data_IF_657509973592
#
_entry.id   IF_657509973592
#
_cell.length_a   1.000
_cell.length_b   1.000
_cell.length_c   1.000
_cell.angle_alpha   90.00
_cell.angle_beta   90.00
_cell.angle_gamma   90.00
#
_symmetry.space_group_name_H-M   'P 1'
#
loop_
_entity.id
_entity.type
_entity.pdbx_description
1 polymer ?
#
# COMPACT_ATOMS: atom_id res chain seq x y z
N UNK A 1 -14.58 -4.64 14.76
CA UNK A 1 -13.88 -5.73 13.79
C UNK A 1 -12.26 -5.37 14.96
N UNK A 2 -11.92 -6.85 15.47
CA UNK A 2 -10.63 -6.71 16.15
C UNK A 2 -9.19 -7.10 14.85
N UNK A 3 -8.49 -6.06 15.73
CA UNK A 3 -7.07 -5.96 14.86
C UNK A 3 -6.28 -6.62 15.65
N UNK A 4 -5.23 -7.00 15.04
CA UNK A 4 -3.99 -7.91 15.53
C UNK A 4 -3.37 -7.45 15.10
N UNK A 5 -1.59 -7.97 15.78
CA UNK A 5 -0.37 -7.66 15.41
C UNK A 5 -0.06 -8.18 14.17
N UNK A 6 0.32 -8.07 13.27
CA UNK A 6 0.41 -8.59 11.65
C UNK A 6 1.36 -9.76 11.85
N UNK A 7 2.60 -9.64 13.09
CA UNK A 7 3.76 -10.43 13.15
C UNK A 7 3.58 -11.47 14.34
N UNK A 8 2.69 -11.37 15.63
CA UNK A 8 2.60 -12.08 16.34
C UNK A 8 1.45 -12.21 16.51
N UNK A 9 0.67 -11.48 16.19
CA UNK A 9 -1.04 -11.95 16.79
C UNK A 9 -1.63 -11.09 17.94
N UNK A 10 -0.39 -10.50 18.64
CA UNK A 10 -1.15 -10.00 19.62
C UNK A 10 -2.17 -8.62 19.44
N UNK A 11 -3.08 -8.69 20.62
CA UNK A 11 -4.31 -8.05 20.34
C UNK A 11 -3.90 -6.36 21.30
N UNK A 12 -4.37 -5.14 21.17
CA UNK A 12 -4.27 -4.44 22.39
C UNK A 12 -2.77 -3.22 22.13
N UNK A 13 -3.25 -2.08 21.99
CA UNK A 13 -2.18 -1.55 21.95
C UNK A 13 -1.33 -1.52 20.45
N UNK A 14 -1.43 -2.07 19.50
CA UNK A 14 -1.57 -1.67 18.48
C UNK A 14 -1.29 -0.40 17.61
N UNK A 15 -0.33 -0.49 16.62
CA UNK A 15 0.01 1.17 16.41
C UNK A 15 -0.56 0.70 14.74
N UNK A 16 -1.38 1.53 14.22
CA UNK A 16 -1.04 1.49 12.92
C UNK A 16 0.39 1.46 11.84
N UNK A 17 0.76 1.21 11.00
CA UNK A 17 1.85 1.22 10.11
C UNK A 17 1.17 1.40 8.80
N UNK A 18 1.73 2.56 8.08
CA UNK A 18 1.40 2.52 6.10
C UNK A 18 2.67 1.95 5.68
N UNK A 19 2.12 0.55 4.72
CA UNK A 19 3.20 -0.03 3.95
C UNK A 19 3.98 0.70 3.05
N UNK A 20 3.41 1.77 2.42
CA UNK A 20 4.08 2.50 1.61
C UNK A 20 3.61 4.02 2.60
N UNK A 21 4.89 4.55 2.70
CA UNK A 21 5.12 6.09 3.55
C UNK A 21 4.34 6.83 3.17
N UNK A 22 4.08 7.22 3.76
CA UNK A 22 2.58 8.85 3.66
C UNK A 22 3.62 10.10 2.67
N UNK A 23 4.90 9.71 3.19
CA UNK A 23 5.32 10.36 2.43
C UNK A 23 5.96 10.22 0.53
N UNK A 24 6.34 8.96 0.61
CA UNK A 24 6.36 8.48 -0.57
C UNK A 24 4.61 8.79 -1.64
N UNK A 25 3.67 7.88 -1.10
CA UNK A 25 2.44 7.63 -1.12
C UNK A 25 1.46 8.76 -0.38
N UNK A 26 1.61 9.72 -0.72
CA UNK A 26 0.69 10.43 0.28
C UNK A 26 -0.83 9.96 -0.53
N UNK A 27 -1.47 10.03 -1.32
CA UNK A 27 -2.93 9.48 -1.85
C UNK A 27 -3.23 8.11 -0.99
N UNK A 28 -1.89 7.68 -0.74
CA UNK A 28 -2.87 6.49 0.37
C UNK A 28 -2.85 6.17 1.46
N UNK A 29 -2.61 7.22 2.35
CA UNK A 29 -2.77 7.88 3.74
C UNK A 29 -3.65 6.78 4.39
N UNK A 30 -5.07 6.93 3.92
CA UNK A 30 -6.48 6.93 4.26
C UNK A 30 -6.76 5.54 3.46
N UNK A 31 -5.79 4.87 3.09
CA UNK A 31 -6.18 3.50 2.08
C UNK A 31 -6.04 2.64 3.04
N UNK A 32 -7.32 1.69 3.28
CA UNK A 32 -6.73 0.45 4.15
C UNK A 32 -6.13 -0.76 3.56
N UNK A 33 -5.64 -0.71 2.31
CA UNK A 33 -5.00 -2.02 1.78
C UNK A 33 -3.49 -1.34 2.26
N UNK A 34 -3.15 -0.52 2.37
CA UNK A 34 -2.16 0.27 2.57
C UNK A 34 -1.50 0.58 4.43
N UNK A 35 -2.19 -0.37 4.86
CA UNK A 35 -2.38 -0.15 6.64
C UNK A 35 -1.98 -1.72 7.03
N UNK A 36 -1.12 -1.88 7.89
CA UNK A 36 -1.22 -3.18 9.03
C UNK A 36 -1.02 -2.70 10.25
N UNK A 37 -1.64 -3.05 11.43
CA UNK A 37 -1.28 -3.17 12.52
C UNK A 37 0.08 -4.17 13.02
N UNK A 38 0.23 -3.02 14.15
CA UNK A 38 1.54 -3.43 14.46
C UNK A 38 2.10 -3.60 15.83
N UNK A 39 1.81 -4.61 16.96
CA UNK A 39 2.24 -4.20 18.21
C UNK A 39 3.60 -3.32 18.36
N UNK A 40 3.83 -2.43 19.80
CA UNK A 40 5.01 -1.77 19.96
C UNK A 40 6.53 -2.40 19.46
N UNK A 41 6.17 -3.40 19.88
CA UNK A 41 7.73 -4.32 19.48
C UNK A 41 7.98 -4.59 18.04
N UNK A 42 6.96 -5.05 17.34
CA UNK A 42 7.28 -5.14 16.04
C UNK A 42 7.05 -3.65 15.69
N UNK A 43 6.92 -3.16 15.93
CA UNK A 43 6.94 -1.31 14.89
C UNK A 43 8.17 -0.66 15.53
N UNK A 44 8.49 -0.92 16.40
CA UNK A 44 9.42 0.43 17.26
C UNK A 44 10.65 -0.13 17.39
N UNK A 45 10.80 -1.54 18.28
CA UNK A 45 12.17 -2.04 18.93
C UNK A 45 12.88 -2.41 17.55
N UNK A 46 14.10 -2.79 17.88
CA UNK A 46 15.00 -3.60 17.06
C UNK A 46 14.98 -4.63 16.05
N UNK A 47 13.97 -4.97 16.32
CA UNK A 47 13.37 -6.31 15.61
C UNK A 47 11.97 -6.21 15.32
N UNK A 48 11.43 -4.46 15.08
CA UNK A 48 9.94 -4.10 14.74
C UNK A 48 10.20 -3.49 13.20
N UNK A 49 9.80 -3.49 12.20
CA UNK A 49 9.62 -3.07 11.21
C UNK A 49 10.11 -1.66 11.13
N UNK A 50 10.73 -0.45 12.24
CA UNK A 50 11.16 0.51 12.14
C UNK A 50 12.77 0.30 12.78
N UNK A 51 12.97 -1.03 13.32
CA UNK A 51 14.19 -1.46 13.79
C UNK A 51 15.27 -1.87 12.61
N UNK A 52 16.41 -1.74 13.68
CA UNK A 52 17.62 -2.53 12.69
C UNK A 52 17.71 -3.45 11.75
N UNK A 53 16.65 -4.21 12.17
CA UNK A 53 16.40 -6.11 11.94
C UNK A 53 14.93 -5.94 10.78
N UNK A 54 14.40 -4.70 10.91
CA UNK A 54 13.07 -4.46 10.29
C UNK A 54 13.15 -4.66 8.90
N UNK A 55 14.13 -4.87 7.79
CA UNK A 55 13.66 -4.77 6.53
C UNK A 55 13.60 -5.84 5.72
N UNK A 56 13.66 -6.87 5.97
CA UNK A 56 12.93 -8.22 5.32
C UNK A 56 11.09 -8.30 5.99
N UNK A 57 10.59 -7.40 7.00
CA UNK A 57 9.63 -7.74 7.63
C UNK A 57 8.87 -6.46 5.80
N UNK A 58 9.93 -4.93 6.35
CA UNK A 58 9.43 -3.99 5.48
C UNK A 58 9.05 -4.53 4.03
N UNK A 59 10.07 -5.67 3.27
CA UNK A 59 10.38 -6.01 1.70
C UNK A 59 8.88 -7.36 1.93
N UNK A 60 8.38 -7.71 2.95
CA UNK A 60 7.70 -9.11 3.12
C UNK A 60 5.81 -8.25 2.80
N UNK A 61 5.97 -7.09 3.72
CA UNK A 61 4.80 -6.56 3.42
C UNK A 61 4.29 -6.02 2.16
N UNK A 62 5.50 -4.93 1.81
CA UNK A 62 5.41 -4.09 0.37
C UNK A 62 5.65 -4.92 -0.37
N UNK A 63 5.82 -5.98 -1.06
CA UNK A 63 5.42 -7.58 -1.82
C UNK A 63 4.37 -7.93 -1.41
N UNK A 64 3.32 -8.38 -0.72
CA UNK A 64 2.56 -8.69 -0.04
C UNK A 64 1.38 -7.64 -0.91
N UNK A 65 1.23 -6.51 -0.59
CA UNK A 65 0.80 -5.37 -0.73
C UNK A 65 0.48 -5.32 -2.53
N UNK A 66 1.71 -5.44 -2.81
CA UNK A 66 2.07 -5.24 -4.59
C UNK A 66 0.87 -6.43 -5.30
N UNK A 67 1.37 -7.83 -4.90
CA UNK A 67 0.42 -8.71 -4.97
C UNK A 67 -0.77 -8.64 -4.87
N UNK A 68 -1.25 -7.94 -3.69
CA UNK A 68 -2.58 -7.62 -3.79
C UNK A 68 -3.42 -6.71 -4.52
N UNK A 69 -2.40 -5.53 -4.99
CA UNK A 69 -3.18 -4.88 -6.09
C UNK A 69 -3.15 -5.44 -7.19
N UNK A 70 -2.07 -6.49 -7.70
CA UNK A 70 -2.15 -7.41 -8.84
C UNK A 70 -3.16 -7.86 -9.24
N UNK A 71 -3.76 -8.67 -7.70
CA UNK A 71 -5.19 -9.35 -7.86
C UNK A 71 -6.49 -8.50 -8.06
N UNK A 72 -6.21 -7.20 -7.17
CA UNK A 72 -7.45 -6.40 -7.77
C UNK A 72 -7.84 -5.35 -8.59
N UNK A 73 -6.37 -5.34 -9.30
CA UNK A 73 -6.28 -4.84 -11.14
C UNK A 73 -6.32 -5.59 -11.83
N UNK A 74 -7.42 -6.11 -11.89
CA UNK A 74 -7.37 -7.71 -12.85
C UNK A 74 -7.95 -7.77 -14.26
N UNK A 75 -7.89 -6.34 -14.75
CA UNK A 75 -7.67 -5.63 -16.02
C UNK A 75 -6.68 -4.89 -16.71
N UNK A 76 -6.52 -4.88 -18.43
CA UNK A 76 -5.10 -4.16 -18.43
C UNK A 76 -5.69 -2.45 -18.27
N UNK A 77 -6.65 -2.01 -18.73
CA UNK A 77 -6.73 -0.49 -18.35
C UNK A 77 -7.75 -0.17 -17.11
N UNK A 78 -8.12 0.64 -16.70
CA UNK A 78 -8.87 1.26 -15.42
C UNK A 78 -9.16 2.75 -15.57
N UNK A 79 -10.54 3.45 -15.40
CA UNK A 79 -10.92 4.62 -15.18
C UNK A 79 -10.50 5.03 -13.98
N UNK A 80 -10.89 6.42 -13.73
CA UNK A 80 -10.23 6.94 -12.86
C UNK A 80 -11.38 6.60 -11.46
N UNK A 81 -12.10 6.83 -12.02
CA UNK A 81 -13.55 5.80 -11.15
C UNK A 81 -13.65 4.47 -10.50
N UNK A 82 -13.08 3.65 -11.38
CA UNK A 82 -12.45 1.94 -11.12
C UNK A 82 -11.34 2.04 -10.03
N UNK A 83 -10.41 2.80 -10.06
CA UNK A 83 -8.88 2.95 -9.46
C UNK A 83 -9.91 3.58 -8.09
N UNK A 84 -10.40 4.63 -7.92
CA UNK A 84 -11.19 5.19 -6.62
C UNK A 84 -11.72 3.68 -5.74
N UNK A 85 -12.53 3.33 -6.25
CA UNK A 85 -13.37 2.25 -5.83
C UNK A 85 -12.84 0.88 -5.60
N UNK A 86 -11.58 0.96 -6.08
CA UNK A 86 -10.84 -0.72 -6.13
C UNK A 86 -10.16 0.18 -4.51
N UNK A 87 -9.53 0.90 -4.63
CA UNK A 87 -8.41 0.97 -3.58
C UNK A 87 -9.43 1.95 -2.69
N UNK A 88 -10.90 2.08 -2.36
CA UNK A 88 -11.30 2.84 -1.09
C UNK A 88 -10.95 4.23 -0.93
N UNK A 89 -10.39 4.99 -1.74
CA UNK A 89 -9.81 6.49 -1.53
C UNK A 89 -10.84 7.52 -1.95
N UNK A 90 -10.69 8.81 -1.53
CA UNK A 90 -11.15 10.00 -1.92
C UNK A 90 -11.13 10.02 -3.16
N UNK A 91 -11.86 11.17 -4.18
CA UNK A 91 -11.87 11.28 -5.32
C UNK A 91 -10.66 12.40 -5.13
N UNK A 92 -10.04 12.97 -4.31
CA UNK A 92 -8.89 14.21 -4.66
C UNK A 92 -7.68 13.23 -4.41
N UNK A 93 -7.52 11.90 -3.17
CA UNK A 93 -6.69 10.83 -3.13
C UNK A 93 -6.51 10.63 -4.87
N UNK A 94 -7.18 10.11 -5.39
CA UNK A 94 -7.17 9.71 -6.49
C UNK A 94 -6.65 9.93 -7.94
N UNK A 95 -7.09 11.63 -7.94
CA UNK A 95 -6.35 12.69 -8.76
C UNK A 95 -5.61 12.52 -8.19
N UNK A 96 -5.25 12.87 -7.14
CA UNK A 96 -3.77 12.63 -6.43
C UNK A 96 -2.51 11.73 -7.20
N UNK A 97 -3.11 10.91 -7.06
CA UNK A 97 -2.13 9.34 -7.37
C UNK A 97 -1.97 9.13 -8.42
N UNK A 98 -2.83 9.51 -9.65
CA UNK A 98 -2.51 9.46 -10.65
C UNK A 98 -2.29 10.84 -11.54
N UNK A 99 -2.16 11.84 -10.90
CA UNK A 99 -1.82 12.74 -11.55
C UNK A 99 -0.52 12.82 -12.54
N UNK A 100 0.60 12.01 -12.43
CA UNK A 100 1.51 11.87 -13.19
C UNK A 100 1.46 10.88 -14.28
N UNK A 101 0.57 9.88 -14.38
CA UNK A 101 0.40 8.97 -15.23
C UNK A 101 -0.07 9.28 -16.51
N UNK A 102 0.37 8.79 -17.46
CA UNK A 102 -0.18 8.98 -19.05
C UNK A 102 -1.98 8.23 -18.77
N UNK A 103 -3.00 8.79 -19.96
CA UNK A 103 -4.39 8.72 -19.87
C UNK A 103 -4.08 8.10 -21.27
N UNK A 104 -5.31 6.70 -21.31
CA UNK A 104 -5.10 6.45 -23.11
C UNK A 104 -6.65 6.01 -22.86
N UNK A 105 -7.49 6.96 -23.83
CA UNK A 105 -9.03 6.87 -24.01
C UNK A 105 -9.69 7.34 -22.38
N UNK A 106 -8.88 7.95 -21.21
CA UNK A 106 -9.75 8.55 -20.37
C UNK A 106 -9.62 7.27 -19.34
N UNK A 107 -8.74 6.36 -19.44
CA UNK A 107 -8.10 5.12 -18.84
C UNK A 107 -6.66 5.16 -18.48
N UNK A 108 -5.97 3.86 -17.33
CA UNK A 108 -4.92 4.32 -16.89
C UNK A 108 -4.46 2.70 -17.10
N UNK A 109 -3.39 2.26 -17.52
CA UNK A 109 -2.64 1.16 -17.43
C UNK A 109 -2.27 0.59 -16.03
N UNK A 110 -2.70 -0.67 -16.07
CA UNK A 110 -2.41 -1.21 -14.66
C UNK A 110 -1.01 -1.43 -14.26
N UNK A 111 -0.44 -1.54 -14.95
CA UNK A 111 1.42 -1.11 -14.54
C UNK A 111 1.57 -0.36 -13.98
N UNK A 112 0.97 1.10 -14.56
CA UNK A 112 1.38 2.16 -14.12
C UNK A 112 0.82 2.64 -12.97
N UNK A 113 -0.91 2.33 -12.84
CA UNK A 113 -1.61 2.03 -11.54
C UNK A 113 -1.06 1.47 -10.20
N UNK A 114 -0.54 0.46 -10.52
CA UNK A 114 0.37 -0.04 -9.31
C UNK A 114 1.43 0.38 -9.11
N UNK A 115 2.36 0.92 -10.00
CA UNK A 115 3.78 1.24 -9.87
C UNK A 115 3.52 2.61 -8.83
N UNK A 116 2.36 3.50 -9.39
CA UNK A 116 2.24 4.41 -8.50
C UNK A 116 1.60 4.39 -6.98
N UNK A 117 1.00 3.48 -7.21
CA UNK A 117 0.51 3.21 -5.63
C UNK A 117 2.04 2.85 -4.79
N UNK A 118 2.79 2.03 -5.29
CA UNK A 118 4.12 1.07 -4.42
C UNK A 118 4.83 2.68 -4.38
N UNK A 119 4.89 3.67 -4.79
CA UNK A 119 5.82 4.86 -4.92
C UNK A 119 7.16 5.22 -5.47
N UNK A 120 6.42 4.28 -6.89
CA UNK A 120 7.43 4.59 -8.16
C UNK A 120 8.04 3.50 -8.54
N UNK A 121 7.96 2.20 -7.70
CA UNK A 121 8.83 1.06 -7.48
C UNK A 121 8.14 0.09 -7.18
N UNK A 122 8.76 -0.95 -8.29
CA UNK A 122 7.98 -2.39 -8.03
C UNK A 122 8.99 -3.26 -7.48
N UNK A 123 8.74 -4.09 -6.14
CA UNK A 123 9.38 -5.20 -6.07
C UNK A 123 9.48 -6.87 -6.37
N UNK A 124 9.53 -7.02 -5.97
CA UNK A 124 10.07 -8.77 -5.89
C UNK A 124 10.73 -8.88 -7.39
N UNK A 125 10.65 -10.32 -8.17
CA UNK A 125 11.79 -10.74 -9.19
C UNK A 125 10.73 -9.88 -10.58
N UNK A 126 11.99 -9.31 -11.38
CA UNK A 126 11.57 -9.17 -12.93
C UNK A 126 11.92 -9.75 -13.42
#
# INVERSE_FOLDING_TARGET
>A
MCKYCYVCGKSGNLEAHHICKRSQVPALTHCTLNIVYLCPIHHRSEKGIHGRDGHELDLKLKLEFQNKLELLFDKEYFTEEEIRETLGISDRAAKRLLKTLKRKNNMFERSDIIRSCMGGRLYGDS
#
